data_IF_545381519772
#
_entry.id   IF_545381519772
#
_cell.length_a   1.000
_cell.length_b   1.000
_cell.length_c   1.000
_cell.angle_alpha   90.00
_cell.angle_beta   90.00
_cell.angle_gamma   90.00
#
_symmetry.space_group_name_H-M   'P 1'
#
loop_
_entity.id
_entity.type
_entity.pdbx_description
1 polymer ?
#
# COMPACT_ATOMS: atom_id res chain seq x y z
N UNK A 1 17.23 -12.77 -5.97
CA UNK A 1 17.28 -11.58 -6.63
C UNK A 1 19.16 -11.42 -6.33
N UNK A 2 19.49 -10.82 -7.40
CA UNK A 2 21.10 -10.21 -7.04
C UNK A 2 21.30 -9.95 -6.10
N UNK A 3 20.67 -8.52 -5.41
CA UNK A 3 20.71 -7.67 -4.21
C UNK A 3 20.77 -8.49 -3.08
N UNK A 4 20.25 -9.50 -2.64
CA UNK A 4 19.54 -10.28 -1.75
C UNK A 4 20.88 -10.83 -1.04
N UNK A 5 21.43 -11.72 -2.84
CA UNK A 5 22.77 -12.36 -2.61
C UNK A 5 23.92 -11.65 -2.29
N UNK A 6 24.10 -10.77 -2.95
CA UNK A 6 24.91 -9.01 -2.53
C UNK A 6 25.23 -9.28 -1.33
N UNK A 7 24.15 -8.82 -0.49
CA UNK A 7 24.24 -8.47 0.60
C UNK A 7 23.85 -9.12 2.09
N UNK A 8 23.64 -10.99 1.24
CA UNK A 8 24.46 -12.35 1.88
C UNK A 8 22.99 -12.16 3.24
N UNK A 9 21.97 -11.51 2.85
CA UNK A 9 20.79 -11.25 4.16
C UNK A 9 20.51 -13.02 4.40
N UNK A 10 20.48 -13.31 5.87
CA UNK A 10 19.53 -14.36 6.47
C UNK A 10 18.17 -15.00 5.98
N UNK A 11 18.08 -15.15 4.69
CA UNK A 11 16.88 -15.80 3.86
C UNK A 11 15.71 -16.66 5.05
N UNK A 12 16.51 -17.50 5.91
CA UNK A 12 15.48 -18.76 6.24
C UNK A 12 14.82 -17.59 7.71
N UNK A 13 15.01 -16.70 8.24
CA UNK A 13 14.71 -15.19 8.66
C UNK A 13 13.93 -14.93 8.40
N UNK A 14 13.39 -14.29 6.88
CA UNK A 14 12.33 -14.00 5.86
C UNK A 14 10.76 -14.43 6.70
N UNK A 15 10.23 -13.42 7.21
CA UNK A 15 8.49 -14.38 7.74
C UNK A 15 7.70 -13.76 6.40
N UNK A 16 8.13 -12.99 5.43
CA UNK A 16 7.48 -12.88 4.18
C UNK A 16 8.42 -12.49 3.19
N UNK A 17 8.46 -12.87 1.80
CA UNK A 17 9.18 -12.94 0.67
C UNK A 17 7.94 -13.01 -0.21
N UNK A 18 7.91 -11.86 -1.13
CA UNK A 18 6.47 -11.60 -2.29
C UNK A 18 7.45 -10.73 -3.39
N UNK A 19 6.58 -10.89 -4.75
CA UNK A 19 7.22 -10.63 -5.81
C UNK A 19 5.40 -9.76 -6.33
N UNK A 20 5.96 -8.46 -6.00
CA UNK A 20 4.39 -7.69 -6.30
C UNK A 20 4.90 -7.42 -8.48
N UNK A 21 3.53 -7.50 -9.12
CA UNK A 21 3.80 -6.39 -10.09
C UNK A 21 3.41 -4.92 -9.55
N UNK A 22 4.47 -3.93 -10.30
CA UNK A 22 4.96 -2.62 -10.42
C UNK A 22 4.28 -2.30 -11.46
N UNK A 23 3.35 -1.11 -11.13
CA UNK A 23 2.46 -0.33 -12.15
C UNK A 23 2.92 1.19 -11.75
N UNK A 24 2.69 1.83 -13.24
CA UNK A 24 2.94 3.06 -13.49
C UNK A 24 1.55 3.70 -14.41
N UNK A 25 1.43 4.90 -13.73
CA UNK A 25 0.31 5.71 -14.66
C UNK A 25 0.73 7.38 -14.93
N UNK A 26 0.83 7.51 -15.94
CA UNK A 26 0.85 9.09 -16.57
C UNK A 26 -0.52 9.60 -16.45
N UNK A 27 -0.86 10.10 -14.95
CA UNK A 27 -2.05 11.14 -14.68
C UNK A 27 -3.07 11.56 -15.82
N UNK A 28 -2.24 12.13 -16.82
CA UNK A 28 -3.10 12.70 -18.19
C UNK A 28 -3.68 11.53 -18.99
N UNK A 29 -3.47 10.20 -18.34
CA UNK A 29 -4.40 9.03 -19.23
C UNK A 29 -4.98 8.83 -18.10
N UNK A 30 -5.35 9.05 -16.62
CA UNK A 30 -6.51 8.37 -16.01
C UNK A 30 -7.49 8.67 -16.25
N UNK A 31 -8.55 7.55 -16.03
CA UNK A 31 -9.55 6.95 -16.81
C UNK A 31 -10.40 6.95 -15.00
N UNK A 32 -11.17 7.70 -14.79
CA UNK A 32 -11.91 8.32 -14.04
C UNK A 32 -13.20 7.40 -14.02
N UNK A 33 -13.66 6.09 -12.88
CA UNK A 33 -14.70 5.25 -13.22
C UNK A 33 -15.87 5.83 -12.74
N UNK A 34 -17.34 6.40 -13.19
CA UNK A 34 -18.43 7.03 -13.15
C UNK A 34 -19.21 6.19 -12.05
N UNK A 35 -20.16 7.25 -11.32
CA UNK A 35 -20.79 6.99 -9.93
C UNK A 35 -20.75 7.93 -9.02
N UNK A 36 -21.78 7.60 -7.50
CA UNK A 36 -22.50 8.77 -6.89
C UNK A 36 -21.29 9.00 -5.84
N UNK A 37 -20.60 7.37 -5.66
CA UNK A 37 -19.68 7.75 -4.29
C UNK A 37 -18.76 9.06 -4.50
N UNK A 38 -18.49 9.97 -3.34
CA UNK A 38 -17.41 10.65 -3.05
C UNK A 38 -16.15 10.41 -2.23
N UNK A 39 -15.19 11.18 -2.35
CA UNK A 39 -14.42 10.91 -1.80
C UNK A 39 -13.99 12.17 -0.79
N UNK A 40 -13.65 12.17 0.03
CA UNK A 40 -13.28 13.15 0.89
C UNK A 40 -11.73 12.32 2.07
N UNK A 41 -11.35 13.62 2.67
CA UNK A 41 -9.93 13.56 3.29
C UNK A 41 -10.80 12.99 5.08
N UNK A 42 -9.52 12.21 5.11
CA UNK A 42 -9.73 11.18 6.63
C UNK A 42 -10.19 12.24 7.14
N UNK A 43 -10.76 12.18 8.52
CA UNK A 43 -10.80 12.94 9.84
C UNK A 43 -10.95 12.45 10.92
N UNK A 44 -10.05 13.08 12.29
CA UNK A 44 -9.46 12.25 13.38
C UNK A 44 -10.59 11.42 13.81
N UNK A 45 -12.26 11.58 13.41
CA UNK A 45 -12.89 10.07 13.88
C UNK A 45 -12.83 9.49 13.03
N UNK A 46 -12.50 9.28 11.67
CA UNK A 46 -12.08 8.19 11.05
C UNK A 46 -11.24 7.39 11.87
N UNK A 47 -10.37 7.68 12.20
CA UNK A 47 -9.16 7.09 12.89
C UNK A 47 -9.45 5.37 13.25
N UNK A 48 -10.53 5.69 14.11
CA UNK A 48 -10.71 3.88 14.81
C UNK A 48 -11.18 3.08 13.46
N UNK A 49 -12.16 3.35 12.86
CA UNK A 49 -12.69 2.83 11.89
C UNK A 49 -11.25 1.87 11.19
N UNK A 50 -10.50 3.01 10.45
CA UNK A 50 -9.53 3.06 9.40
C UNK A 50 -8.32 2.47 9.92
N UNK A 51 -8.24 2.18 11.21
CA UNK A 51 -7.29 1.51 12.35
C UNK A 51 -7.40 0.04 11.90
N UNK A 52 -8.58 -0.13 12.18
CA UNK A 52 -9.82 -1.54 11.94
C UNK A 52 -9.32 -2.08 10.70
N UNK A 53 -10.24 -1.05 9.33
CA UNK A 53 -9.67 -1.98 8.30
C UNK A 53 -8.10 -2.09 7.99
N UNK A 54 -6.90 -1.37 8.71
CA UNK A 54 -5.70 -1.50 8.33
C UNK A 54 -5.20 -2.63 9.04
N UNK A 55 -5.72 -3.02 10.04
CA UNK A 55 -5.52 -4.48 10.82
C UNK A 55 -5.97 -5.45 10.26
N UNK A 56 -7.18 -5.37 9.44
CA UNK A 56 -7.64 -6.14 8.67
C UNK A 56 -7.62 -6.91 7.40
N UNK A 57 -6.53 -5.50 6.82
CA UNK A 57 -5.60 -5.90 6.05
C UNK A 57 -4.51 -6.16 6.07
N UNK A 58 -4.01 -6.00 6.71
CA UNK A 58 -2.09 -6.28 7.42
C UNK A 58 -2.31 -7.90 7.82
N UNK A 59 -3.84 -8.26 8.35
CA UNK A 59 -3.56 -9.80 8.33
C UNK A 59 -4.01 -10.69 7.31
N UNK A 60 -4.88 -9.99 6.77
CA UNK A 60 -5.26 -10.71 4.90
C UNK A 60 -3.72 -10.59 4.09
N UNK A 61 -3.05 -9.67 3.73
CA UNK A 61 -2.25 -9.53 3.29
C UNK A 61 -0.89 -9.80 3.22
N UNK A 62 -0.61 -9.86 4.71
CA UNK A 62 1.02 -9.99 5.28
C UNK A 62 1.06 -11.39 6.19
N UNK A 63 -0.18 -11.68 6.71
CA UNK A 63 -0.07 -12.60 7.32
C UNK A 63 0.07 -12.07 8.89
N UNK A 64 -0.02 -10.57 9.10
CA UNK A 64 0.45 -9.93 10.45
C UNK A 64 -0.59 -10.46 11.99
N UNK A 65 -0.61 -9.92 12.79
CA UNK A 65 -1.13 -10.42 13.98
C UNK A 65 -1.74 -9.17 14.57
N UNK A 66 -3.36 -9.09 14.60
CA UNK A 66 -3.87 -8.43 15.40
C UNK A 66 -3.88 -8.33 16.76
N UNK A 67 -2.49 -7.46 17.25
CA UNK A 67 -2.16 -7.43 18.44
C UNK A 67 -2.35 -5.46 18.64
N UNK A 68 -2.40 -5.24 20.60
CA UNK A 68 -2.90 -4.06 20.88
C UNK A 68 -1.43 -2.98 20.36
N UNK A 69 -0.24 -3.87 20.36
CA UNK A 69 1.04 -3.26 19.43
C UNK A 69 0.77 -2.71 18.30
N UNK A 70 0.67 -3.67 17.30
CA UNK A 70 0.63 -3.20 16.21
C UNK A 70 -0.92 -2.38 16.01
N UNK A 71 -1.63 -2.85 16.32
CA UNK A 71 -3.03 -1.25 16.42
C UNK A 71 -2.47 0.18 16.52
N UNK A 72 -1.97 0.20 17.72
CA UNK A 72 -1.08 1.21 18.37
C UNK A 72 -0.22 2.02 17.18
N UNK A 73 0.56 0.76 16.56
CA UNK A 73 1.46 1.42 15.52
C UNK A 73 0.60 1.51 14.25
N UNK A 74 -0.22 1.13 13.47
CA UNK A 74 -1.23 1.45 12.55
C UNK A 74 -1.95 2.56 12.89
N UNK A 75 -2.12 3.10 14.12
CA UNK A 75 -3.23 3.79 14.27
C UNK A 75 -2.42 5.04 14.32
N UNK A 76 -0.54 5.13 14.70
CA UNK A 76 0.28 6.55 14.65
C UNK A 76 0.40 6.45 13.22
N UNK A 77 0.53 5.72 12.24
CA UNK A 77 0.66 5.49 11.22
C UNK A 77 -0.59 6.62 10.32
N UNK A 78 -1.44 6.17 10.28
CA UNK A 78 -2.72 6.77 9.80
C UNK A 78 -2.94 8.01 10.56
N UNK A 79 -2.71 8.43 11.38
CA UNK A 79 -2.53 9.64 12.16
C UNK A 79 -1.69 10.59 11.43
N UNK A 80 -0.68 10.17 11.31
CA UNK A 80 0.60 10.97 10.63
C UNK A 80 0.54 11.14 8.97
N UNK A 81 -0.46 9.84 8.45
CA UNK A 81 -1.50 10.14 7.10
C UNK A 81 -2.21 11.48 6.93
N UNK A 82 -2.82 11.43 7.76
CA UNK A 82 -3.98 11.87 8.10
C UNK A 82 -3.53 13.58 7.87
N UNK A 83 -2.78 13.98 8.87
CA UNK A 83 -2.32 14.96 9.56
C UNK A 83 -1.20 15.69 8.26
N UNK A 84 -0.66 14.53 6.93
CA UNK A 84 0.30 15.08 6.05
C UNK A 84 -0.83 15.15 4.65
N UNK A 85 -2.10 15.14 4.91
CA UNK A 85 -3.14 15.18 4.17
C UNK A 85 -3.32 14.12 2.90
N UNK A 86 -2.42 12.93 3.00
CA UNK A 86 -2.30 11.88 2.25
C UNK A 86 -3.13 10.48 2.57
N UNK A 87 -4.27 10.70 3.25
CA UNK A 87 -5.50 9.58 3.69
C UNK A 87 -6.65 10.55 3.69
N UNK A 88 -7.49 9.50 2.64
CA UNK A 88 -8.84 9.36 1.76
C UNK A 88 -9.88 8.38 2.55
N UNK A 89 -10.90 8.91 2.35
CA UNK A 89 -11.75 8.01 2.74
C UNK A 89 -13.10 7.70 1.53
N UNK A 90 -13.68 6.85 0.94
CA UNK A 90 -14.78 6.83 -0.29
C UNK A 90 -16.05 6.87 0.54
N UNK A 91 -16.90 7.55 0.38
CA UNK A 91 -18.36 7.85 0.82
C UNK A 91 -19.15 7.03 0.14
N UNK A 92 -20.09 6.24 0.54
CA UNK A 92 -21.16 5.58 -0.45
C UNK A 92 -22.87 6.33 0.35
N UNK A 93 -23.48 6.83 -0.22
CA UNK A 93 -24.84 7.06 0.88
C UNK A 93 -24.51 7.11 2.10
N UNK A 94 -24.04 8.47 2.15
CA UNK A 94 -23.21 8.27 3.35
C UNK A 94 -22.37 8.12 4.67
N UNK A 95 -22.34 6.72 4.55
CA UNK A 95 -21.01 5.35 4.75
C UNK A 95 -19.80 5.29 4.13
N UNK A 96 -18.78 5.27 5.15
CA UNK A 96 -17.32 4.91 4.06
C UNK A 96 -17.35 3.66 3.58
N UNK A 97 -17.18 3.76 2.66
CA UNK A 97 -16.64 2.44 2.06
C UNK A 97 -15.77 1.95 1.63
N UNK A 98 -14.39 2.92 1.42
CA UNK A 98 -12.94 2.18 1.39
C UNK A 98 -12.17 3.55 1.85
N UNK A 99 -11.14 2.89 1.84
CA UNK A 99 -10.01 3.99 2.14
C UNK A 99 -8.72 4.30 1.16
N UNK A 100 -8.03 4.78 1.12
CA UNK A 100 -6.57 4.53 0.59
C UNK A 100 -5.63 5.85 0.54
N UNK A 101 -4.46 5.80 0.56
CA UNK A 101 -3.39 6.94 0.95
C UNK A 101 -2.05 7.41 -0.15
N UNK A 102 -1.35 8.22 0.15
CA UNK A 102 -0.15 7.96 -0.58
C UNK A 102 1.02 7.50 0.96
N UNK A 103 1.49 6.63 -0.02
CA UNK A 103 2.73 5.94 0.85
C UNK A 103 3.66 7.04 0.87
N UNK A 104 4.26 7.68 -0.37
CA UNK A 104 4.82 8.67 -0.38
C UNK A 104 4.37 9.56 -1.97
N UNK A 105 5.28 10.86 -1.43
CA UNK A 105 4.89 12.10 -2.14
C UNK A 105 6.12 12.53 -2.58
N UNK A 106 6.05 12.77 -3.66
CA UNK A 106 7.38 13.70 -4.37
C UNK A 106 7.26 14.68 -5.54
N UNK A 107 7.73 15.77 -5.77
CA UNK A 107 7.68 15.99 -6.92
C UNK A 107 7.13 15.77 -7.89
N UNK A 108 5.74 15.73 -8.50
CA UNK A 108 5.59 15.13 -9.76
C UNK A 108 4.97 13.82 -9.35
N UNK A 109 5.33 12.92 -8.70
CA UNK A 109 4.87 11.95 -8.24
C UNK A 109 4.19 11.52 -7.42
N UNK A 110 3.28 10.32 -6.80
CA UNK A 110 2.64 9.84 -5.58
C UNK A 110 2.97 7.97 -6.01
N UNK A 111 2.94 7.88 -4.72
CA UNK A 111 2.69 6.25 -4.50
C UNK A 111 1.62 5.81 -3.98
N UNK A 112 0.75 5.20 -4.36
CA UNK A 112 -0.45 4.54 -3.82
C UNK A 112 -0.22 3.49 -2.85
N UNK A 113 -0.89 4.02 -1.63
CA UNK A 113 -0.96 2.40 -0.88
C UNK A 113 -2.34 2.34 0.04
N UNK A 114 -2.10 1.39 0.80
CA UNK A 114 -3.03 1.47 1.77
C UNK A 114 -4.52 1.20 1.37
N UNK A 115 -4.69 0.84 0.33
CA UNK A 115 -6.42 0.41 -0.27
C UNK A 115 -6.94 -0.39 0.39
N UNK A 116 -8.01 -0.21 0.61
CA UNK A 116 -8.79 -1.50 1.40
C UNK A 116 -10.35 -0.92 1.17
N UNK A 117 -11.09 -2.11 1.02
CA UNK A 117 -12.79 -2.09 1.21
C UNK A 117 -12.82 -2.76 1.72
N UNK A 118 -13.72 -3.53 2.89
CA UNK A 118 -14.50 -4.53 3.73
C UNK A 118 -14.63 -5.74 2.73
N UNK A 119 -14.68 -6.80 3.12
CA UNK A 119 -15.40 -7.60 2.82
C UNK A 119 -16.71 -8.25 2.07
N UNK A 120 -17.52 -7.52 3.00
CA UNK A 120 -19.25 -7.45 2.23
C UNK A 120 -18.83 -6.12 1.28
N UNK A 121 -18.51 -5.59 0.92
CA UNK A 121 -18.21 -4.48 -0.09
C UNK A 121 -17.30 -4.61 -1.69
N UNK A 122 -17.14 -5.78 -1.18
CA UNK A 122 -16.05 -5.87 -2.45
C UNK A 122 -17.03 -6.11 -3.31
N UNK A 123 -16.13 -6.11 -4.91
CA UNK A 123 -16.81 -6.44 -6.38
C UNK A 123 -18.01 -4.85 -6.79
N UNK A 124 -18.46 -3.86 -6.20
CA UNK A 124 -19.01 -2.94 -6.19
C UNK A 124 -17.84 -1.88 -6.55
N UNK A 125 -16.58 -2.02 -6.87
CA UNK A 125 -15.56 -1.01 -7.49
C UNK A 125 -14.78 0.27 -6.45
N UNK A 126 -15.72 0.33 -5.45
CA UNK A 126 -15.24 0.57 -4.83
C UNK A 126 -13.62 1.33 -4.31
N UNK A 127 -12.79 0.49 -4.29
CA UNK A 127 -11.39 0.61 -4.26
C UNK A 127 -10.64 1.19 -5.52
N UNK A 128 -11.28 0.51 -6.87
CA UNK A 128 -10.99 1.16 -8.05
C UNK A 128 -11.27 2.56 -8.58
N UNK A 129 -12.47 3.15 -7.48
CA UNK A 129 -13.05 4.14 -7.40
C UNK A 129 -12.59 5.48 -6.77
N UNK A 130 -12.03 5.07 -5.33
CA UNK A 130 -11.31 5.68 -4.36
C UNK A 130 -9.78 6.24 -5.16
N UNK A 131 -9.21 4.99 -5.92
CA UNK A 131 -7.42 5.53 -6.06
C UNK A 131 -7.96 6.47 -7.07
N UNK A 132 -8.89 6.08 -8.20
CA UNK A 132 -8.92 7.21 -9.29
C UNK A 132 -9.26 8.35 -9.31
N UNK A 133 -10.32 8.74 -7.86
CA UNK A 133 -10.53 10.32 -7.53
C UNK A 133 -9.55 10.65 -6.16
N UNK A 134 -8.89 10.12 -5.48
CA UNK A 134 -7.51 10.28 -5.08
C UNK A 134 -6.48 10.96 -6.10
N UNK A 135 -6.32 10.13 -6.85
CA UNK A 135 -5.66 10.68 -8.42
C UNK A 135 -5.93 11.66 -9.32
N UNK A 136 -6.98 12.27 -9.29
CA UNK A 136 -7.69 13.01 -9.76
C UNK A 136 -7.40 14.77 -8.88
N UNK A 137 -7.80 14.07 -7.74
CA UNK A 137 -7.24 15.45 -6.81
C UNK A 137 -5.75 15.41 -6.98
N UNK A 138 -5.02 14.80 -6.85
CA UNK A 138 -3.23 14.57 -6.96
C UNK A 138 -3.04 15.41 -8.25
N UNK A 139 -3.54 14.66 -9.13
CA UNK A 139 -3.53 15.52 -10.74
C UNK A 139 -3.89 16.65 -10.78
N UNK A 140 -4.91 17.08 -10.16
CA UNK A 140 -5.54 19.01 -10.16
C UNK A 140 -4.81 20.06 -9.28
N UNK A 141 -3.63 19.01 -8.41
CA UNK A 141 -2.70 19.54 -7.62
C UNK A 141 -1.66 19.68 -8.01
N UNK A 142 -1.50 19.25 -9.66
CA UNK A 142 0.15 19.41 -10.49
C UNK A 142 0.62 18.09 -10.05
N UNK A 143 0.31 17.18 -9.59
CA UNK A 143 0.89 15.83 -9.92
C UNK A 143 0.97 14.95 -10.76
N UNK A 144 1.95 14.22 -11.83
CA UNK A 144 1.39 14.32 -13.41
C UNK A 144 1.84 12.75 -13.14
N UNK A 145 2.29 11.72 -12.04
CA UNK A 145 2.69 10.36 -11.97
C UNK A 145 2.13 9.90 -11.33
N UNK A 146 1.89 8.53 -11.06
CA UNK A 146 1.37 7.33 -10.08
C UNK A 146 2.04 6.58 -9.93
N UNK A 147 2.45 6.03 -8.84
CA UNK A 147 3.10 4.19 -9.05
C UNK A 147 2.21 3.56 -7.88
N UNK A 148 1.98 2.19 -8.00
CA UNK A 148 1.85 1.49 -7.12
C UNK A 148 2.33 -0.19 -6.95
N UNK A 149 2.45 -0.99 -6.38
CA UNK A 149 2.09 -2.24 -6.52
C UNK A 149 1.03 -3.53 -6.25
N UNK A 150 0.84 -3.90 -6.77
CA UNK A 150 -0.61 -4.85 -6.78
C UNK A 150 -0.52 -6.46 -6.10
N UNK A 151 -0.92 -6.33 -4.90
CA UNK A 151 -0.72 -7.44 -3.85
C UNK A 151 -1.42 -8.70 -4.14
N UNK A 152 -2.16 -8.32 -5.18
CA UNK A 152 -3.42 -9.37 -6.06
C UNK A 152 -4.35 -9.54 -7.45
N UNK A 153 -4.18 -10.67 -7.69
CA UNK A 153 -5.00 -10.35 -9.48
C UNK A 153 -5.92 -9.45 -9.37
N UNK A 154 -6.58 -9.49 -8.26
CA UNK A 154 -7.92 -8.49 -8.22
C UNK A 154 -7.90 -6.97 -8.44
N UNK A 155 -6.42 -6.66 -7.72
CA UNK A 155 -6.25 -5.94 -7.05
C UNK A 155 -5.13 -4.85 -8.69
N UNK A 156 -4.85 -5.74 -9.42
CA UNK A 156 -4.46 -5.30 -10.52
C UNK A 156 -5.32 -5.21 -11.68
N UNK A 157 -6.13 -5.62 -11.76
CA UNK A 157 -7.39 -5.50 -12.75
C UNK A 157 -8.21 -4.05 -12.36
N UNK A 158 -7.97 -4.08 -11.26
CA UNK A 158 -9.35 -2.86 -11.11
C UNK A 158 -7.40 -1.59 -10.96
N UNK A 159 -7.13 -1.56 -11.08
CA UNK A 159 -5.89 -0.49 -11.74
C UNK A 159 -5.82 -0.38 -12.87
N UNK A 160 -5.71 -1.55 -13.67
CA UNK A 160 -5.42 -1.56 -14.75
C UNK A 160 -6.39 -1.04 -15.67
N UNK A 161 -7.62 -0.66 -15.20
CA UNK A 161 -8.89 -0.49 -15.17
C UNK A 161 -9.19 0.97 -15.46
N UNK A 162 -7.83 1.61 -14.87
CA UNK A 162 -8.05 3.27 -14.49
C UNK A 162 -7.44 4.12 -15.06
N UNK A 163 -5.98 2.88 -15.73
CA UNK A 163 -5.39 3.51 -17.00
C UNK A 163 -3.65 3.17 -16.68
N UNK A 164 -3.62 2.14 -15.08
CA UNK A 164 -2.11 1.81 -15.24
C UNK A 164 -1.89 0.61 -15.60
N UNK A 165 -0.37 0.97 -16.30
CA UNK A 165 0.37 -0.31 -16.76
C UNK A 165 1.05 -0.52 -15.75
N UNK A 166 1.41 -1.97 -16.30
CA UNK A 166 2.71 -3.29 -15.73
C UNK A 166 4.17 -2.22 -16.21
N UNK A 167 4.83 -1.99 -15.55
CA UNK A 167 6.38 -1.72 -16.10
C UNK A 167 7.42 -2.55 -15.02
N UNK A 168 7.10 -3.86 -14.42
CA UNK A 168 7.82 -4.53 -13.90
C UNK A 168 7.61 -5.36 -12.59
N UNK A 169 8.21 -6.26 -11.60
CA UNK A 169 8.30 -6.54 -10.67
C UNK A 169 9.09 -6.13 -9.35
N UNK A 170 8.16 -5.89 -8.04
CA UNK A 170 8.96 -5.41 -6.84
C UNK A 170 8.98 -6.62 -6.14
N UNK A 171 10.13 -7.14 -5.40
CA UNK A 171 9.91 -8.31 -4.18
C UNK A 171 10.10 -6.74 -2.77
N UNK A 172 9.25 -7.63 -2.09
CA UNK A 172 9.23 -7.81 -1.10
C UNK A 172 9.80 -8.30 0.11
N UNK A 173 10.71 -8.24 0.62
CA UNK A 173 10.86 -9.52 1.95
C UNK A 173 11.10 -8.40 3.44
N UNK A 174 10.54 -9.46 3.87
CA UNK A 174 10.14 -8.84 5.66
C UNK A 174 11.09 -9.87 6.42
N UNK A 175 11.73 -9.46 7.61
CA UNK A 175 12.58 -10.01 8.70
C UNK A 175 11.88 -9.67 10.01
N UNK A 176 11.72 -11.25 10.42
CA UNK A 176 11.63 -10.88 11.93
C UNK A 176 12.15 -12.17 12.65
N UNK A 177 13.23 -11.59 13.45
CA UNK A 177 13.57 -10.38 13.80
C UNK A 177 14.09 -9.42 13.08
N UNK A 178 14.16 -7.88 13.05
CA UNK A 178 14.94 -7.55 11.82
C UNK A 178 16.28 -7.78 12.29
N UNK A 179 16.99 -8.06 10.57
CA UNK A 179 18.16 -8.06 10.55
C UNK A 179 19.37 -6.81 9.79
N UNK A 180 20.09 -6.90 9.77
CA UNK A 180 21.23 -6.19 9.36
C UNK A 180 22.05 -6.48 8.38
N UNK A 181 22.74 -5.62 7.55
CA UNK A 181 24.15 -5.99 6.85
C UNK A 181 25.11 -7.19 7.00
N UNK A 182 25.89 -6.50 8.70
CA UNK A 182 26.52 -6.91 9.44
C UNK A 182 26.45 -8.17 10.15
N UNK A 183 24.81 -8.72 9.97
CA UNK A 183 24.58 -9.91 10.54
C UNK A 183 24.35 -10.87 9.46
N UNK A 184 24.73 -10.43 8.00
CA UNK A 184 24.86 -11.75 7.04
C UNK A 184 26.63 -11.61 6.99
N UNK A 185 27.27 -10.60 7.41
CA UNK A 185 28.58 -10.78 7.07
C UNK A 185 29.25 -11.03 7.98
N UNK A 186 28.60 -11.01 9.34
CA UNK A 186 29.56 -12.26 10.67
C UNK A 186 29.19 -13.92 10.06
N UNK A 187 28.11 -14.02 9.38
CA UNK A 187 27.81 -15.50 9.33
C UNK A 187 28.85 -15.61 8.38
N UNK A 188 29.01 -14.92 7.91
CA UNK A 188 30.19 -15.58 6.45
C UNK A 188 31.86 -16.06 7.03
N UNK A 189 31.89 -15.20 7.46
CA UNK A 189 33.37 -15.36 8.62
C UNK A 189 33.44 -16.53 9.16
N UNK A 190 32.48 -16.80 10.07
CA UNK A 190 32.15 -18.24 10.58
C UNK A 190 32.19 -19.15 10.00
N UNK A 191 31.55 -19.42 8.35
CA UNK A 191 31.01 -20.05 7.50
C UNK A 191 32.26 -20.48 6.63
N UNK A 192 33.07 -19.68 6.21
CA UNK A 192 34.87 -19.68 5.72
C UNK A 192 35.64 -20.40 6.70
N UNK A 193 35.10 -20.82 8.14
CA UNK A 193 36.41 -21.38 8.78
C UNK A 193 36.09 -22.69 9.05
N UNK A 194 35.71 -23.42 8.18
CA UNK A 194 35.21 -25.09 8.47
C UNK A 194 35.42 -25.73 7.06
#
# INVERSE_FOLDING_TARGET
SGVLRALELPMPCAVMDAVEPHYRLDLAQLLVPGGQSTLRRAEPEDLQLLTDWRMASEVEVLGGSDTPQNRAQARASLQELQQADRLRVLMAEGVPVAMTNFNAVLPGIVQIGGVYTPPGLRGCGYARRAVALHLQDARDSGTSEAILFAASPAAARAYEAIGFGRIGDYRIVNFDPPVTVEDGLRKRAEGEGR
#
